data_IF_272744634564
#
_entry.id   IF_272744634564
#
_cell.length_a   1.000
_cell.length_b   1.000
_cell.length_c   1.000
_cell.angle_alpha   90.00
_cell.angle_beta   90.00
_cell.angle_gamma   90.00
#
_symmetry.space_group_name_H-M   'P 1'
#
loop_
_entity.id
_entity.type
_entity.pdbx_description
1 polymer ?
#
# COMPACT_ATOMS: atom_id res chain seq x y z
N UNK A 1 9.22 -2.97 -1.68
CA UNK A 1 10.13 -1.22 -1.74
C UNK A 1 11.30 -1.36 -3.16
N UNK A 2 11.87 -0.77 -3.46
CA UNK A 2 13.29 -0.81 -4.21
C UNK A 2 14.18 -1.88 -3.36
N UNK A 3 14.52 -2.82 -4.40
CA UNK A 3 15.64 -3.67 -4.09
C UNK A 3 17.33 -3.13 -3.65
N UNK A 4 17.95 -3.92 -2.59
CA UNK A 4 18.99 -3.21 -2.15
C UNK A 4 20.16 -2.85 -3.19
N UNK A 5 20.19 -3.64 -3.70
CA UNK A 5 20.62 -3.60 -5.09
C UNK A 5 20.71 -2.38 -5.52
N UNK A 6 19.69 -1.62 -6.06
CA UNK A 6 19.27 -0.63 -6.97
C UNK A 6 20.03 0.80 -5.80
N UNK A 7 20.05 0.39 -4.78
CA UNK A 7 20.68 1.61 -3.81
C UNK A 7 22.24 2.12 -4.35
N UNK A 8 22.92 0.46 -4.37
CA UNK A 8 24.05 0.84 -4.56
C UNK A 8 24.87 1.70 -5.40
N UNK A 9 24.41 2.54 -6.45
CA UNK A 9 25.12 3.48 -7.33
C UNK A 9 24.75 4.27 -6.41
N UNK A 10 23.72 4.84 -5.50
CA UNK A 10 24.33 6.45 -4.96
C UNK A 10 24.04 6.24 -3.29
N UNK A 11 24.60 4.77 -3.20
CA UNK A 11 24.91 4.87 -1.64
C UNK A 11 25.56 4.09 -0.94
N UNK A 12 26.92 4.26 -1.75
CA UNK A 12 28.58 3.63 -1.30
C UNK A 12 28.24 2.94 -0.07
N UNK A 13 28.38 2.67 0.87
CA UNK A 13 27.91 1.60 2.02
C UNK A 13 27.22 0.54 1.91
N UNK A 14 25.74 0.62 0.86
CA UNK A 14 25.55 -0.36 0.22
C UNK A 14 26.26 -1.33 -0.50
N UNK A 15 27.33 -1.42 -0.19
CA UNK A 15 28.45 -2.30 -1.24
C UNK A 15 27.84 -3.58 -1.68
N UNK A 16 28.62 -4.80 -2.56
CA UNK A 16 28.36 -6.04 -2.43
C UNK A 16 28.65 -6.82 -0.81
N UNK A 17 29.40 -6.34 -0.15
CA UNK A 17 29.55 -7.02 1.14
C UNK A 17 28.39 -6.63 2.13
N UNK A 18 27.75 -5.90 2.42
CA UNK A 18 26.43 -5.15 2.67
C UNK A 18 25.38 -6.19 2.51
N UNK A 19 25.57 -5.89 0.91
CA UNK A 19 24.51 -7.22 -0.02
C UNK A 19 24.80 -8.08 0.64
N UNK A 20 25.82 -8.92 0.92
CA UNK A 20 26.00 -10.12 1.35
C UNK A 20 25.69 -11.05 2.67
N UNK A 21 25.94 -9.59 3.66
CA UNK A 21 25.75 -9.71 4.97
C UNK A 21 24.18 -9.72 5.01
N UNK A 22 23.03 -8.72 4.64
CA UNK A 22 21.68 -8.61 4.09
C UNK A 22 21.25 -9.82 3.79
N UNK A 23 21.57 -10.36 2.60
CA UNK A 23 21.30 -11.28 1.90
C UNK A 23 21.35 -12.74 3.16
N UNK A 24 22.56 -12.97 3.52
CA UNK A 24 22.55 -13.53 4.45
C UNK A 24 21.68 -13.79 5.95
N UNK A 25 20.93 -12.61 6.30
CA UNK A 25 19.44 -12.68 7.25
C UNK A 25 17.94 -12.71 6.29
N UNK A 26 18.15 -13.08 5.20
CA UNK A 26 16.87 -13.02 4.26
C UNK A 26 16.87 -11.13 4.06
N UNK A 27 17.61 -10.48 3.85
CA UNK A 27 17.46 -8.82 3.39
C UNK A 27 18.15 -8.69 2.47
N UNK A 28 16.75 -8.46 1.51
CA UNK A 28 16.80 -8.34 -0.15
C UNK A 28 16.69 -6.80 -0.82
N UNK A 29 15.61 -6.19 0.32
CA UNK A 29 14.61 -5.02 0.03
C UNK A 29 15.08 -3.98 1.25
N UNK A 30 14.71 -2.60 1.64
CA UNK A 30 14.54 -1.82 2.07
C UNK A 30 12.64 -2.10 2.81
N UNK A 31 12.21 -2.67 2.56
CA UNK A 31 10.82 -3.19 3.20
C UNK A 31 11.62 -4.33 3.61
N UNK A 32 12.13 -5.44 3.41
CA UNK A 32 13.15 -6.71 4.63
C UNK A 32 13.35 -5.98 5.74
N UNK A 33 14.39 -4.84 5.40
CA UNK A 33 15.54 -4.44 6.61
C UNK A 33 14.17 -3.90 7.64
N UNK A 34 13.20 -3.14 7.25
CA UNK A 34 12.30 -2.51 8.23
C UNK A 34 11.69 -3.72 9.32
N UNK A 35 11.57 -4.89 8.55
CA UNK A 35 10.66 -6.06 9.42
C UNK A 35 12.19 -6.62 10.34
N UNK A 36 13.05 -6.47 10.16
CA UNK A 36 13.54 -7.01 10.57
C UNK A 36 14.26 -6.27 11.97
N UNK A 37 14.75 -6.83 13.37
CA UNK A 37 14.71 -6.46 14.49
C UNK A 37 16.64 -6.16 14.11
N UNK A 38 16.47 -4.63 14.32
CA UNK A 38 17.57 -3.92 14.52
C UNK A 38 19.04 -4.43 15.15
N UNK A 39 18.75 -4.25 16.59
CA UNK A 39 19.62 -4.33 17.60
C UNK A 39 19.90 -6.15 17.29
N UNK A 40 19.29 -7.19 17.01
CA UNK A 40 19.87 -8.32 16.52
C UNK A 40 20.80 -8.20 15.36
N UNK A 41 20.55 -7.52 14.32
CA UNK A 41 21.29 -7.08 13.09
C UNK A 41 22.77 -6.52 13.23
N UNK A 42 22.62 -5.39 14.24
CA UNK A 42 24.02 -4.88 14.98
C UNK A 42 24.78 -5.61 15.74
N UNK A 43 23.98 -6.62 16.15
CA UNK A 43 24.72 -7.67 16.80
C UNK A 43 25.44 -8.87 16.18
N UNK A 44 24.88 -9.11 14.92
CA UNK A 44 25.30 -10.24 14.01
C UNK A 44 26.33 -9.50 13.14
N UNK A 45 26.34 -7.75 12.86
CA UNK A 45 27.58 -7.55 12.21
C UNK A 45 28.79 -6.80 13.10
N UNK A 46 28.62 -7.18 14.32
CA UNK A 46 29.56 -6.93 15.39
C UNK A 46 30.69 -8.18 15.43
N UNK A 47 29.64 -9.13 15.34
CA UNK A 47 30.93 -10.77 15.03
C UNK A 47 31.87 -11.08 13.57
N UNK A 48 31.27 -9.85 12.40
CA UNK A 48 32.35 -10.25 11.30
C UNK A 48 33.79 -9.32 11.15
N UNK A 49 33.96 -10.03 10.80
CA UNK A 49 35.64 -9.10 10.01
C UNK A 49 35.26 -7.94 9.46
N UNK A 50 34.56 -7.23 9.03
CA UNK A 50 33.92 -6.19 8.82
C UNK A 50 32.64 -4.97 9.23
N UNK A 51 32.73 -5.55 10.97
CA UNK A 51 32.01 -4.98 11.74
C UNK A 51 31.64 -3.06 11.62
N UNK A 52 32.64 -2.92 11.32
CA UNK A 52 32.53 -0.95 11.36
C UNK A 52 32.02 -0.69 10.18
N UNK A 53 32.22 -1.55 8.68
CA UNK A 53 31.71 -1.34 7.16
C UNK A 53 30.28 -1.73 7.70
N UNK A 54 30.13 -2.51 7.83
CA UNK A 54 28.27 -3.56 7.95
C UNK A 54 27.54 -2.18 8.77
N UNK A 55 27.90 -1.71 10.18
CA UNK A 55 26.96 -1.03 10.94
C UNK A 55 27.21 0.43 10.54
N UNK A 56 28.08 0.68 9.83
CA UNK A 56 28.06 1.94 8.64
C UNK A 56 26.77 2.27 7.43
N UNK A 57 26.85 0.67 6.67
CA UNK A 57 25.72 0.30 5.78
C UNK A 57 24.56 -0.02 6.76
N UNK A 58 24.32 -0.32 7.64
CA UNK A 58 23.05 -0.82 8.82
C UNK A 58 22.76 0.93 9.45
N UNK A 59 23.43 1.98 9.36
CA UNK A 59 23.10 3.54 9.71
C UNK A 59 22.92 4.56 8.21
N UNK A 60 23.93 3.91 7.31
CA UNK A 60 23.06 4.25 5.64
C UNK A 60 21.94 3.88 5.57
N UNK A 61 21.71 2.77 5.86
CA UNK A 61 20.22 2.52 5.56
C UNK A 61 18.84 3.13 6.31
N UNK A 62 19.16 3.00 7.08
CA UNK A 62 18.10 4.13 7.97
C UNK A 62 18.12 5.36 8.14
N UNK A 63 19.19 6.27 7.51
CA UNK A 63 19.41 7.47 7.08
C UNK A 63 18.54 7.61 5.97
N UNK A 64 18.61 6.30 4.93
CA UNK A 64 17.88 6.62 3.57
C UNK A 64 16.04 6.73 4.17
N UNK A 65 15.89 5.71 4.87
CA UNK A 65 14.46 5.60 5.47
C UNK A 65 14.07 6.97 6.05
N UNK A 66 15.11 7.08 6.95
CA UNK A 66 14.50 8.74 7.22
C UNK A 66 14.14 9.87 6.50
N UNK A 67 15.14 9.96 5.49
CA UNK A 67 15.04 10.72 4.39
C UNK A 67 13.42 10.56 4.10
N UNK A 68 13.20 8.91 3.47
CA UNK A 68 11.79 8.57 2.60
C UNK A 68 10.40 8.90 3.87
N UNK A 69 10.58 8.74 4.83
CA UNK A 69 9.80 8.70 5.68
C UNK A 69 8.52 9.63 6.29
N UNK A 70 7.13 9.25 5.89
CA UNK A 70 6.39 10.94 6.23
C UNK A 70 6.76 11.20 7.49
N UNK A 71 6.93 12.97 7.22
CA UNK A 71 7.30 13.54 8.48
C UNK A 71 6.26 13.71 10.21
N UNK A 72 7.38 13.47 10.81
CA UNK A 72 6.26 13.57 11.82
C UNK A 72 5.23 14.76 12.12
N UNK A 73 4.10 14.15 12.08
CA UNK A 73 3.19 14.90 12.60
C UNK A 73 2.29 14.88 13.90
N UNK A 74 1.89 16.22 14.08
CA UNK A 74 1.38 16.45 15.90
C UNK A 74 -0.09 16.28 14.80
N UNK A 75 -0.49 16.24 16.24
CA UNK A 75 -2.44 16.05 15.98
C UNK A 75 -3.45 17.27 15.20
N UNK A 76 -2.72 18.43 15.42
CA UNK A 76 -3.72 19.34 14.69
C UNK A 76 -3.47 19.49 12.87
N UNK A 77 -1.70 18.78 12.30
CA UNK A 77 -1.08 18.84 11.34
C UNK A 77 -2.14 17.57 10.62
N UNK A 78 -2.56 16.42 11.52
CA UNK A 78 -3.04 14.90 11.05
C UNK A 78 -4.45 15.23 10.78
N UNK A 79 -5.10 16.02 11.26
CA UNK A 79 -6.14 16.92 11.19
C UNK A 79 -6.52 17.43 10.38
N UNK A 80 -5.78 18.71 9.85
CA UNK A 80 -5.44 19.56 8.71
C UNK A 80 -5.32 18.73 7.15
N UNK A 81 -4.32 17.88 7.52
CA UNK A 81 -4.28 17.24 6.44
C UNK A 81 -5.20 15.80 5.96
N UNK A 82 -5.84 15.25 7.18
CA UNK A 82 -7.08 14.55 7.10
C UNK A 82 -8.11 15.40 6.16
N UNK A 83 -8.13 17.11 6.73
CA UNK A 83 -9.51 17.38 5.68
C UNK A 83 -9.04 17.86 4.72
N UNK A 84 -8.03 18.14 3.71
CA UNK A 84 -7.07 18.89 2.64
C UNK A 84 -6.97 17.46 2.15
N UNK A 85 -6.34 16.37 2.38
CA UNK A 85 -6.07 15.23 1.84
C UNK A 85 -7.21 14.26 1.55
N UNK A 86 -8.37 14.34 1.50
CA UNK A 86 -9.35 13.16 1.22
C UNK A 86 -9.65 12.66 0.67
N UNK A 87 -8.57 11.75 0.02
CA UNK A 87 -9.23 11.29 -1.20
C UNK A 87 -9.94 10.15 -1.00
N UNK A 88 -10.96 9.70 -1.66
CA UNK A 88 -12.44 8.91 -1.81
C UNK A 88 -12.78 8.53 -3.19
N UNK A 89 -12.87 6.91 -2.90
CA UNK A 89 -13.79 6.33 -3.94
C UNK A 89 -14.87 5.86 -3.67
N UNK A 90 -15.85 6.30 -4.88
CA UNK A 90 -17.06 5.62 -4.35
C UNK A 90 -17.26 4.24 -4.63
N UNK A 91 -18.34 4.12 -4.02
CA UNK A 91 -18.40 2.25 -3.90
C UNK A 91 -19.69 1.80 -5.05
N UNK A 92 -19.92 3.15 -5.68
CA UNK A 92 -21.36 3.12 -6.98
C UNK A 92 -22.22 3.03 -6.74
N UNK A 93 -22.66 2.68 -4.94
CA UNK A 93 -23.93 2.64 -4.02
C UNK A 93 -23.82 4.13 -3.44
N UNK A 94 -24.96 5.05 -3.73
CA UNK A 94 -25.35 6.33 -3.08
C UNK A 94 -25.45 5.92 -1.71
N UNK A 95 -26.16 5.11 -1.33
CA UNK A 95 -26.86 4.55 -0.35
C UNK A 95 -25.60 4.44 0.83
N UNK A 96 -24.77 3.54 0.31
CA UNK A 96 -23.32 2.94 1.24
C UNK A 96 -22.20 3.75 0.93
N UNK A 97 -22.15 4.94 -0.26
CA UNK A 97 -21.49 6.49 0.21
C UNK A 97 -21.68 6.95 1.04
N UNK A 98 -23.24 7.49 1.32
CA UNK A 98 -23.86 8.24 2.61
C UNK A 98 -23.29 7.96 3.84
N UNK A 99 -23.72 6.32 3.97
CA UNK A 99 -23.41 5.86 5.24
C UNK A 99 -21.86 5.82 5.68
N UNK A 100 -21.41 5.71 4.50
CA UNK A 100 -19.70 5.81 5.11
C UNK A 100 -18.78 6.93 4.66
N UNK A 101 -19.91 7.97 4.61
CA UNK A 101 -19.29 9.37 4.59
C UNK A 101 -18.31 10.30 3.51
N UNK A 102 -19.08 9.41 2.44
CA UNK A 102 -18.78 10.09 0.68
C UNK A 102 -17.71 8.49 0.19
N UNK A 103 -17.70 7.63 0.31
CA UNK A 103 -17.32 6.16 -0.23
C UNK A 103 -15.90 5.88 0.37
N UNK A 104 -15.17 4.60 -0.35
CA UNK A 104 -13.94 4.20 0.34
C UNK A 104 -12.42 4.89 0.58
N UNK A 105 -12.39 5.61 1.76
CA UNK A 105 -11.37 6.52 1.93
C UNK A 105 -10.03 5.68 1.52
N UNK A 106 -9.08 6.70 0.90
CA UNK A 106 -7.51 6.05 0.51
C UNK A 106 -6.43 6.26 1.91
N UNK A 107 -6.32 4.63 1.72
CA UNK A 107 -5.00 4.82 3.02
C UNK A 107 -5.74 4.23 4.09
N UNK A 108 -7.36 3.73 4.07
CA UNK A 108 -7.92 2.87 5.52
C UNK A 108 -8.63 1.49 4.67
N UNK A 109 -8.18 0.42 5.97
CA UNK A 109 -8.92 -0.19 5.95
C UNK A 109 -10.42 -0.54 6.03
N UNK A 110 -11.18 -0.75 4.82
CA UNK A 110 -12.72 -0.99 4.85
C UNK A 110 -13.41 -2.29 5.31
N UNK A 111 -13.68 -2.83 6.28
CA UNK A 111 -14.31 -4.28 6.54
C UNK A 111 -15.63 -4.33 5.70
N UNK A 112 -16.41 -4.90 5.33
CA UNK A 112 -17.72 -5.43 4.88
C UNK A 112 -17.92 -6.66 5.74
N UNK A 113 -19.02 -6.92 6.78
CA UNK A 113 -19.45 -8.56 7.47
C UNK A 113 -20.69 -8.17 7.15
N UNK A 114 -20.92 -9.62 6.80
CA UNK A 114 -22.64 -9.89 6.90
C UNK A 114 -23.09 -11.48 6.97
N UNK A 115 -23.81 -12.04 6.72
CA UNK A 115 -24.45 -13.51 6.50
C UNK A 115 -24.07 -14.14 5.42
N UNK A 116 -24.33 -15.27 4.52
CA UNK A 116 -23.88 -15.26 2.90
C UNK A 116 -24.82 -15.17 2.99
N UNK A 117 -24.89 -14.78 1.27
CA UNK A 117 -25.72 -13.89 0.51
C UNK A 117 -26.41 -12.83 0.57
N UNK A 118 -25.72 -11.79 2.00
CA UNK A 118 -25.60 -10.85 2.02
C UNK A 118 -25.19 -9.25 1.00
N UNK A 119 -24.83 -9.90 -0.19
CA UNK A 119 -24.27 -9.22 -1.21
C UNK A 119 -23.20 -8.08 -0.87
N UNK A 120 -22.47 -8.80 -0.14
CA UNK A 120 -21.14 -8.39 -0.09
C UNK A 120 -19.96 -8.47 -1.01
N UNK A 121 -19.69 -9.40 -1.71
CA UNK A 121 -19.49 -9.93 -3.08
C UNK A 121 -19.73 -8.82 -4.21
N UNK A 122 -21.03 -8.23 -4.17
CA UNK A 122 -21.93 -7.66 -5.19
C UNK A 122 -21.15 -6.32 -5.17
N UNK A 123 -21.36 -5.82 -3.29
CA UNK A 123 -20.56 -4.42 -3.46
C UNK A 123 -19.19 -4.33 -3.46
N UNK A 124 -18.12 -5.57 -3.52
CA UNK A 124 -16.68 -5.06 -3.60
C UNK A 124 -16.84 -5.28 -5.54
N UNK A 125 -17.58 -5.85 -6.28
CA UNK A 125 -17.59 -5.81 -7.57
C UNK A 125 -18.02 -5.05 -8.09
N UNK A 126 -18.89 -4.26 -7.50
CA UNK A 126 -19.45 -2.65 -7.94
C UNK A 126 -18.36 -1.57 -7.48
N UNK A 127 -17.77 -1.39 -6.46
CA UNK A 127 -16.69 -0.79 -5.93
C UNK A 127 -15.57 -0.66 -6.78
N UNK A 128 -14.57 -2.04 -6.94
CA UNK A 128 -14.00 -2.31 -8.10
C UNK A 128 -14.22 -1.99 -9.46
N UNK A 129 -15.70 -2.28 -9.99
CA UNK A 129 -15.95 -1.64 -11.29
C UNK A 129 -15.86 -0.35 -11.06
N UNK A 130 -16.35 0.57 -9.83
CA UNK A 130 -16.40 1.99 -10.42
C UNK A 130 -14.79 2.78 -10.11
N UNK A 131 -14.32 2.13 -9.27
CA UNK A 131 -12.87 2.62 -9.45
C UNK A 131 -12.01 2.34 -10.28
N UNK A 132 -12.28 1.62 -11.60
CA UNK A 132 -11.56 0.74 -12.97
C UNK A 132 -12.30 1.80 -13.60
N UNK A 133 -13.19 2.61 -13.94
CA UNK A 133 -13.55 3.46 -14.76
C UNK A 133 -13.14 4.52 -14.73
N UNK A 134 -12.31 4.82 -13.61
CA UNK A 134 -11.74 6.16 -13.66
C UNK A 134 -9.98 6.20 -13.52
N UNK A 135 -9.58 4.61 -14.89
CA UNK A 135 -9.01 4.78 -15.26
C UNK A 135 -7.45 4.13 -13.87
N UNK A 136 -8.18 3.65 -12.75
CA UNK A 136 -7.45 3.12 -12.15
C UNK A 136 -6.71 1.94 -12.35
N UNK A 137 -6.11 1.37 -11.26
CA UNK A 137 -5.23 0.20 -11.25
C UNK A 137 -6.08 -0.84 -10.39
N UNK A 138 -6.73 -2.36 -10.26
CA UNK A 138 -8.05 -2.42 -9.29
C UNK A 138 -7.10 -4.04 -9.19
N UNK A 139 -6.75 -4.10 -7.97
CA UNK A 139 -6.33 -5.53 -7.86
C UNK A 139 -7.05 -6.34 -6.69
N UNK A 140 -8.36 -7.17 -7.67
CA UNK A 140 -9.02 -8.02 -6.71
C UNK A 140 -8.60 -9.81 -5.94
N UNK A 141 -8.65 -9.85 -4.53
CA UNK A 141 -8.30 -11.21 -4.48
C UNK A 141 -9.42 -12.00 -4.07
N UNK A 142 -9.51 -13.30 -4.71
CA UNK A 142 -10.46 -14.22 -4.83
C UNK A 142 -10.59 -15.29 -4.10
N UNK A 143 -10.86 -15.58 -2.68
CA UNK A 143 -10.78 -16.47 -2.10
C UNK A 143 -11.76 -17.58 -2.28
N UNK A 144 -13.33 -16.79 -2.38
CA UNK A 144 -14.63 -17.62 -2.54
C UNK A 144 -14.93 -18.44 -4.00
N UNK A 145 -13.92 -17.97 -5.09
CA UNK A 145 -14.37 -18.12 -6.54
C UNK A 145 -15.77 -17.88 -6.53
N UNK A 146 -15.92 -16.27 -6.67
CA UNK A 146 -16.99 -15.27 -6.53
C UNK A 146 -17.04 -14.62 -7.62
N UNK A 147 -15.99 -14.29 -7.94
CA UNK A 147 -15.69 -13.57 -9.00
C UNK A 147 -16.14 -13.78 -10.74
N UNK A 148 -16.78 -12.52 -11.21
CA UNK A 148 -17.64 -12.40 -12.34
C UNK A 148 -17.27 -11.59 -13.24
N UNK A 149 -16.26 -11.54 -14.18
CA UNK A 149 -16.02 -10.85 -15.23
C UNK A 149 -17.48 -10.40 -15.82
N UNK A 150 -18.06 -11.20 -16.18
CA UNK A 150 -20.07 -10.64 -16.38
C UNK A 150 -20.68 -9.26 -15.79
N UNK A 151 -20.32 -9.57 -14.83
CA UNK A 151 -20.73 -8.82 -13.42
C UNK A 151 -20.22 -7.57 -13.37
N UNK A 152 -19.08 -7.48 -13.47
CA UNK A 152 -18.21 -6.41 -13.72
C UNK A 152 -18.58 -5.63 -14.98
N UNK A 153 -18.30 -6.58 -16.37
CA UNK A 153 -18.89 -6.03 -17.59
C UNK A 153 -20.09 -4.84 -17.47
N UNK A 154 -20.74 -5.50 -16.79
CA UNK A 154 -22.61 -5.05 -16.18
C UNK A 154 -22.58 -3.87 -15.76
N UNK A 155 -21.73 -3.86 -14.53
CA UNK A 155 -21.51 -2.48 -13.33
C UNK A 155 -21.25 -1.69 -14.55
N UNK A 156 -19.80 -1.70 -15.57
CA UNK A 156 -19.23 -1.06 -16.15
C UNK A 156 -20.32 0.04 -17.45
N UNK A 157 -20.85 -1.24 -18.36
CA UNK A 157 -22.12 -0.57 -19.00
C UNK A 157 -23.23 0.11 -17.95
N UNK A 158 -23.60 0.05 -16.93
CA UNK A 158 -24.79 0.69 -16.61
C UNK A 158 -24.69 2.66 -16.73
N UNK A 159 -24.00 2.64 -16.71
CA UNK A 159 -23.59 4.41 -16.66
C UNK A 159 -23.89 5.28 -17.68
N UNK A 160 -23.93 4.66 -19.10
CA UNK A 160 -24.18 5.65 -20.42
C UNK A 160 -25.53 6.09 -20.23
N UNK A 161 -26.74 5.79 -19.27
CA UNK A 161 -28.21 6.02 -19.36
C UNK A 161 -28.24 7.24 -18.70
N UNK A 162 -27.45 7.41 -17.61
CA UNK A 162 -27.69 8.56 -16.84
C UNK A 162 -27.53 10.15 -17.63
N UNK A 163 -27.18 10.55 -18.93
CA UNK A 163 -27.58 11.29 -19.54
C UNK A 163 -28.10 11.39 -20.99
N UNK A 164 -29.07 11.42 -20.42
CA UNK A 164 -30.67 11.48 -21.57
C UNK A 164 -31.54 12.35 -20.80
N UNK A 165 -31.65 13.63 -19.98
CA UNK A 165 -32.49 14.45 -19.87
C UNK A 165 -32.02 15.91 -20.37
N UNK A 166 -32.85 16.67 -20.85
CA UNK A 166 -32.96 17.87 -21.52
C UNK A 166 -32.32 18.45 -23.09
N UNK A 167 -33.14 17.55 -23.96
CA UNK A 167 -33.21 18.73 -24.86
C UNK A 167 -35.01 18.30 -25.19
#
# INVERSE_FOLDING_TARGET
MAPLNSLEKEYPLIDSNFQIFCASHAIYSVEDFLLHDIDALFTSATNRSSSQKLNQGIHQLLSIIDALHPPLLNGLQLVEDARQNKHVFSTGCQGIDALIGGGLRVGQLTELVGPSSSGKTQVCLMSASTVAKHNCSVIYLDTGNSFSPQRVAHFIGQSSDYVSGNQ
#
